data_IF_560572128510
#
_entry.id   IF_560572128510
#
_cell.length_a   1.000
_cell.length_b   1.000
_cell.length_c   1.000
_cell.angle_alpha   90.00
_cell.angle_beta   90.00
_cell.angle_gamma   90.00
#
_symmetry.space_group_name_H-M   'P 1'
#
loop_
_entity.id
_entity.type
_entity.pdbx_description
1 polymer ?
#
# COMPACT_ATOMS: atom_id res chain seq x y z
N UNK A 1 -14.63 -6.09 10.95
CA UNK A 1 -13.71 -5.81 10.16
C UNK A 1 -14.20 -4.91 8.80
N UNK A 2 -13.54 -3.74 8.68
CA UNK A 2 -13.67 -2.25 7.80
C UNK A 2 -13.16 -2.93 6.07
N UNK A 3 -14.41 -4.10 5.77
CA UNK A 3 -13.69 -4.75 4.34
C UNK A 3 -14.08 -3.52 3.45
N UNK A 4 -14.81 -3.02 3.58
CA UNK A 4 -15.23 -1.92 2.76
C UNK A 4 -13.93 -0.75 2.88
N UNK A 5 -13.62 -0.42 3.49
CA UNK A 5 -12.70 0.52 3.77
C UNK A 5 -11.03 0.16 3.13
N UNK A 6 -10.83 -1.43 3.60
CA UNK A 6 -9.56 -2.36 3.53
C UNK A 6 -9.94 -2.38 2.23
N UNK A 7 -10.63 -3.24 1.05
CA UNK A 7 -10.20 -2.86 -0.35
C UNK A 7 -9.40 -2.34 -1.41
N UNK A 8 -10.18 -0.70 -0.79
CA UNK A 8 -9.23 0.21 -1.87
C UNK A 8 -8.19 0.40 -1.30
N UNK A 9 -7.90 0.79 -0.22
CA UNK A 9 -6.47 0.67 0.75
C UNK A 9 -5.41 -0.52 0.17
N UNK A 10 -5.95 -1.42 -0.18
CA UNK A 10 -5.13 -3.11 -1.00
C UNK A 10 -4.43 -2.58 -2.09
N UNK A 11 -5.79 -2.29 -3.11
CA UNK A 11 -5.49 -1.86 -4.27
C UNK A 11 -4.45 -0.57 -4.39
N UNK A 12 -4.53 0.18 -3.70
CA UNK A 12 -4.30 1.79 -3.79
C UNK A 12 -2.85 0.90 -3.68
N UNK A 13 -2.51 0.27 -2.68
CA UNK A 13 -1.28 -0.46 -2.12
C UNK A 13 -0.23 -1.15 -3.29
N UNK A 14 -0.97 -1.91 -4.23
CA UNK A 14 -0.56 -2.88 -5.31
C UNK A 14 -0.10 -1.87 -5.88
N UNK A 15 -0.78 -0.82 -6.27
CA UNK A 15 -0.88 -0.12 -7.15
C UNK A 15 0.47 0.92 -7.49
N UNK A 16 0.89 1.34 -5.83
CA UNK A 16 1.52 2.29 -5.55
C UNK A 16 3.23 1.32 -6.18
N UNK A 17 3.43 -0.02 -5.26
CA UNK A 17 4.22 -1.11 -5.33
C UNK A 17 4.78 -1.26 -6.77
N UNK A 18 3.59 -1.88 -7.68
CA UNK A 18 3.44 -2.04 -8.98
C UNK A 18 4.21 -1.14 -9.92
N UNK A 19 3.73 0.36 -9.83
CA UNK A 19 4.56 1.10 -10.69
C UNK A 19 5.39 1.88 -10.34
N UNK A 20 6.11 1.72 -8.80
CA UNK A 20 7.30 1.98 -7.98
C UNK A 20 8.18 0.91 -8.42
N UNK A 21 8.00 0.09 -8.55
CA UNK A 21 8.89 -1.50 -8.93
C UNK A 21 9.12 -1.44 -10.31
N UNK A 22 8.30 -1.06 -11.37
CA UNK A 22 8.24 -1.17 -12.76
C UNK A 22 9.48 0.42 -13.11
N UNK A 23 9.22 1.53 -12.36
CA UNK A 23 10.29 2.46 -12.48
C UNK A 23 11.90 2.13 -11.88
N UNK A 24 11.78 1.77 -10.76
CA UNK A 24 13.49 1.29 -10.04
C UNK A 24 13.76 0.07 -11.11
N UNK A 25 13.44 -0.62 -11.82
CA UNK A 25 13.58 -2.10 -12.78
C UNK A 25 14.45 -1.23 -13.64
N UNK A 26 13.23 -0.41 -14.22
CA UNK A 26 13.78 0.43 -15.86
C UNK A 26 14.85 1.32 -15.30
N UNK A 27 14.87 2.17 -14.34
CA UNK A 27 16.20 3.38 -13.90
C UNK A 27 17.14 2.43 -13.43
N UNK A 28 17.30 0.79 -12.89
CA UNK A 28 18.45 0.52 -12.32
C UNK A 28 19.02 -0.18 -13.96
N UNK A 29 18.08 -0.67 -14.73
CA UNK A 29 18.36 -1.66 -15.91
C UNK A 29 19.05 -0.28 -16.95
N UNK A 30 18.53 0.87 -17.58
CA UNK A 30 19.16 1.65 -18.07
C UNK A 30 20.66 2.40 -17.33
N UNK A 31 20.64 2.20 -15.89
CA UNK A 31 21.94 2.62 -14.83
C UNK A 31 22.56 1.39 -14.68
N UNK A 32 22.69 0.27 -15.27
CA UNK A 32 23.48 -1.28 -15.17
C UNK A 32 23.49 -1.33 -13.94
N UNK A 33 23.14 -0.91 -12.85
CA UNK A 33 23.15 -0.79 -11.32
C UNK A 33 22.06 -1.39 -10.54
N UNK A 34 22.65 -2.54 -9.97
CA UNK A 34 21.76 -3.26 -8.71
C UNK A 34 21.70 -2.60 -7.68
N UNK A 35 22.01 -1.47 -7.11
CA UNK A 35 21.95 -1.03 -6.00
C UNK A 35 21.26 0.13 -6.20
N UNK A 36 21.00 1.18 -7.22
CA UNK A 36 20.06 1.71 -7.85
C UNK A 36 18.79 0.90 -7.72
N UNK A 37 18.16 0.33 -7.98
CA UNK A 37 17.05 -0.87 -7.71
C UNK A 37 16.60 -1.07 -6.75
N UNK A 38 17.81 -1.37 -5.76
CA UNK A 38 17.64 -1.54 -4.49
C UNK A 38 17.55 -0.21 -3.32
N UNK A 39 17.94 0.67 -3.65
CA UNK A 39 17.32 2.07 -2.51
C UNK A 39 16.19 2.75 -3.26
N UNK A 40 15.95 2.12 -4.91
CA UNK A 40 14.40 2.80 -5.11
C UNK A 40 13.51 1.92 -4.13
N UNK A 41 13.28 0.85 -4.13
CA UNK A 41 12.41 -0.16 -4.34
C UNK A 41 12.42 0.08 -2.28
N UNK A 42 13.64 0.23 -1.54
CA UNK A 42 13.40 0.75 -0.41
C UNK A 42 12.86 1.82 0.27
N UNK A 43 12.80 2.69 -0.53
CA UNK A 43 12.02 4.09 -0.82
C UNK A 43 10.48 3.56 -0.41
N UNK A 44 9.86 3.03 -1.96
CA UNK A 44 8.80 2.58 -2.10
C UNK A 44 7.98 1.52 -0.46
N UNK A 45 8.87 1.04 -0.50
CA UNK A 45 8.23 -0.31 0.97
C UNK A 45 8.38 0.27 1.82
N UNK A 46 8.50 1.56 2.37
CA UNK A 46 8.14 2.83 2.96
C UNK A 46 7.47 3.44 3.07
N UNK A 47 7.06 4.23 1.11
CA UNK A 47 6.39 4.93 1.07
C UNK A 47 4.49 4.28 1.18
N UNK A 48 4.86 3.40 0.44
CA UNK A 48 3.07 2.17 0.11
C UNK A 48 2.58 1.84 1.28
N UNK A 49 2.74 1.87 2.83
CA UNK A 49 2.42 1.68 4.02
C UNK A 49 1.84 3.18 4.84
N UNK A 50 2.79 3.74 4.61
CA UNK A 50 3.07 5.33 4.96
C UNK A 50 1.50 6.07 4.57
N UNK A 51 1.21 5.43 3.32
CA UNK A 51 0.01 5.96 2.96
C UNK A 51 -1.24 4.92 3.15
N UNK A 52 -1.23 3.65 3.41
CA UNK A 52 -2.29 3.06 3.42
C UNK A 52 -2.48 2.25 4.50
N UNK A 53 -1.78 2.41 5.37
CA UNK A 53 -2.11 1.88 6.94
C UNK A 53 -2.14 2.40 8.04
N UNK A 54 -2.36 4.29 7.59
CA UNK A 54 -3.02 5.19 8.45
C UNK A 54 -4.39 5.10 8.40
N UNK A 55 -5.61 4.89 9.13
CA UNK A 55 -7.00 4.65 9.32
C UNK A 55 -7.35 6.60 8.47
N UNK A 56 -6.82 6.70 7.81
CA UNK A 56 -7.34 8.02 6.73
C UNK A 56 -8.80 8.27 6.45
N UNK A 57 -9.94 9.22 6.48
CA UNK A 57 -11.05 9.32 6.35
C UNK A 57 -11.67 8.56 5.42
N UNK A 58 -10.63 8.43 3.69
CA UNK A 58 -11.41 8.12 2.63
C UNK A 58 -11.57 6.62 2.76
N UNK A 59 -10.83 5.93 3.77
CA UNK A 59 -10.70 4.29 4.05
C UNK A 59 -11.06 4.29 5.30
N UNK A 60 -11.95 5.36 6.10
CA UNK A 60 -13.05 4.55 7.30
C UNK A 60 -14.52 4.85 6.88
N UNK A 61 -14.74 3.19 6.89
CA UNK A 61 -16.56 3.33 6.78
C UNK A 61 -16.68 3.17 7.69
N UNK A 62 -18.10 3.59 8.54
CA UNK A 62 -19.01 3.80 9.74
C UNK A 62 -19.64 2.04 9.74
N UNK A 63 -18.73 1.23 10.85
CA UNK A 63 -19.71 -0.07 11.00
C UNK A 63 -20.47 -0.11 11.78
N UNK A 64 -21.83 -0.86 11.25
CA UNK A 64 -22.63 -1.35 12.01
C UNK A 64 -22.29 -2.73 12.62
N UNK A 65 -21.81 -2.80 14.05
CA UNK A 65 -21.39 -4.17 14.49
C UNK A 65 -23.01 -4.75 15.01
N UNK A 66 -23.18 -5.93 15.05
CA UNK A 66 -24.47 -7.17 15.66
C UNK A 66 -24.26 -7.02 16.87
N UNK A 67 -25.57 -6.46 17.49
CA UNK A 67 -25.84 -6.62 19.16
C UNK A 67 -24.98 -7.90 19.59
N UNK A 68 -24.05 -7.77 20.54
CA UNK A 68 -23.39 -9.01 21.32
C UNK A 68 -25.35 -9.69 21.78
N UNK A 69 -24.68 -11.33 21.23
CA UNK A 69 -25.46 -12.19 21.22
C UNK A 69 -25.21 -12.51 22.77
N UNK A 70 -26.37 -11.61 23.91
CA UNK A 70 -26.38 -12.21 25.47
C UNK A 70 -26.44 -13.79 25.28
N UNK A 71 -25.79 -14.19 26.28
CA UNK A 71 -25.55 -15.81 27.00
C UNK A 71 -25.14 -16.15 28.78
#
# INVERSE_FOLDING_TARGET
>A
MDWQGQKPAEYLMQTILLVLSVVAFSAGYVMGSFQTVIQIYSGEVVLAPSVTVPNLPWFSHPLQWLDPMEA
#
